data_IF_475029794443
#
_entry.id   IF_475029794443
#
_cell.length_a   1.000
_cell.length_b   1.000
_cell.length_c   1.000
_cell.angle_alpha   90.00
_cell.angle_beta   90.00
_cell.angle_gamma   90.00
#
_symmetry.space_group_name_H-M   'P 1'
#
loop_
_entity.id
_entity.type
_entity.pdbx_description
1 polymer ?
#
# COMPACT_ATOMS: atom_id res chain seq x y z
N UNK A 1 -15.82 3.46 -14.44
CA UNK A 1 -16.62 3.00 -14.11
C UNK A 1 -16.77 2.76 -12.70
N UNK A 2 -16.80 2.13 -11.89
CA UNK A 2 -16.68 1.62 -10.84
C UNK A 2 -16.22 2.31 -9.38
N UNK A 3 -16.63 3.57 -8.48
CA UNK A 3 -15.72 4.30 -7.78
C UNK A 3 -16.69 3.25 -6.50
N UNK A 4 -16.29 2.26 -6.49
CA UNK A 4 -16.51 0.79 -5.43
C UNK A 4 -15.66 0.99 -4.15
N UNK A 5 -14.58 1.15 -4.80
CA UNK A 5 -13.39 1.43 -4.03
C UNK A 5 -12.55 2.71 -3.06
N UNK A 6 -12.71 2.52 -2.10
CA UNK A 6 -11.76 3.55 -0.98
C UNK A 6 -10.74 2.87 -1.13
N UNK A 7 -9.07 3.17 -1.46
CA UNK A 7 -7.70 2.75 -1.65
C UNK A 7 -7.18 3.31 -0.60
N UNK A 8 -6.77 2.87 0.60
CA UNK A 8 -5.61 3.55 1.89
C UNK A 8 -4.29 3.26 1.39
N UNK A 9 -3.19 3.61 1.50
CA UNK A 9 -1.97 3.92 0.88
C UNK A 9 -1.05 4.50 1.60
N UNK A 10 -0.20 4.72 2.00
CA UNK A 10 0.87 5.58 2.31
C UNK A 10 2.57 5.06 2.41
N UNK A 11 3.53 5.90 2.65
CA UNK A 11 4.55 5.32 3.02
C UNK A 11 5.04 4.24 4.20
N UNK A 12 6.38 3.58 3.61
CA UNK A 12 6.59 2.84 4.40
C UNK A 12 6.59 2.77 5.90
N UNK A 13 6.00 2.45 6.95
CA UNK A 13 6.03 3.09 8.21
C UNK A 13 3.93 3.91 8.73
N UNK A 14 3.82 4.02 7.19
CA UNK A 14 2.76 4.76 7.46
C UNK A 14 1.81 3.75 8.16
N UNK A 15 0.38 4.22 9.08
CA UNK A 15 -0.80 4.13 10.07
C UNK A 15 -1.76 3.66 8.81
N UNK A 16 -1.41 3.05 7.73
CA UNK A 16 -2.53 2.52 6.56
C UNK A 16 -3.77 1.62 7.12
N UNK A 17 -3.17 0.56 7.86
CA UNK A 17 -3.92 0.08 8.59
C UNK A 17 -5.35 0.93 8.98
N UNK A 18 -4.66 0.99 10.30
CA UNK A 18 -5.55 2.46 11.34
C UNK A 18 -6.40 3.15 10.80
N UNK A 19 -5.51 3.70 9.51
CA UNK A 19 -6.79 4.51 8.73
C UNK A 19 -7.30 4.13 7.96
N UNK A 20 -7.55 3.00 7.31
CA UNK A 20 -8.48 2.12 6.58
C UNK A 20 -9.66 1.16 7.54
N UNK A 21 -9.21 0.95 8.64
CA UNK A 21 -10.23 0.64 9.73
C UNK A 21 -11.34 1.91 10.02
N UNK A 22 -10.35 2.96 10.50
CA UNK A 22 -10.86 4.10 10.50
C UNK A 22 -12.17 4.88 10.06
N UNK A 23 -11.76 4.74 8.61
CA UNK A 23 -12.74 5.07 7.55
C UNK A 23 -13.98 4.11 7.28
N UNK A 24 -13.61 2.63 7.39
CA UNK A 24 -14.52 1.34 7.30
C UNK A 24 -15.30 1.67 8.08
N UNK A 25 -15.04 2.41 9.49
CA UNK A 25 -16.38 1.97 10.52
C UNK A 25 -17.12 3.03 10.25
N UNK A 26 -16.37 4.49 9.68
CA UNK A 26 -17.28 5.55 10.16
C UNK A 26 -18.15 5.68 8.50
N UNK A 27 -17.90 4.50 7.41
CA UNK A 27 -18.65 4.46 6.59
C UNK A 27 -19.78 3.47 6.40
N UNK A 28 -19.38 2.86 7.81
CA UNK A 28 -19.75 1.45 7.66
C UNK A 28 -19.78 0.45 6.53
N UNK A 29 -18.66 0.35 5.91
CA UNK A 29 -17.85 -0.02 4.72
C UNK A 29 -17.04 -1.22 5.21
N UNK A 30 -17.16 -2.53 4.58
CA UNK A 30 -16.53 -3.71 4.52
C UNK A 30 -14.82 -3.36 4.90
N UNK A 31 -13.82 -3.72 5.33
CA UNK A 31 -12.42 -3.57 5.13
C UNK A 31 -11.33 -4.57 4.21
N UNK A 32 -11.01 -4.31 3.30
CA UNK A 32 -10.26 -5.99 2.69
C UNK A 32 -8.75 -5.39 3.22
N UNK A 33 -8.17 -6.14 3.75
CA UNK A 33 -6.38 -6.01 3.38
C UNK A 33 -6.14 -6.91 2.45
N UNK A 34 -5.42 -6.11 1.65
CA UNK A 34 -4.81 -6.52 0.35
C UNK A 34 -3.99 -7.81 0.60
N UNK A 35 -3.34 -7.25 1.08
CA UNK A 35 -1.90 -8.38 1.39
C UNK A 35 -2.46 -9.95 2.11
N UNK A 36 -3.47 -9.58 2.94
CA UNK A 36 -3.89 -10.65 3.64
C UNK A 36 -4.58 -11.35 2.80
N UNK A 37 -4.92 -10.65 1.67
CA UNK A 37 -6.11 -11.43 0.84
C UNK A 37 -5.01 -12.20 -0.15
N UNK A 38 -4.40 -11.76 -0.66
CA UNK A 38 -3.39 -12.24 -1.68
C UNK A 38 -2.69 -13.51 -0.83
N UNK A 39 -2.42 -13.38 0.62
CA UNK A 39 -1.56 -14.51 1.23
C UNK A 39 -2.69 -15.52 1.29
N UNK A 40 -3.84 -15.37 1.55
CA UNK A 40 -4.98 -16.24 1.37
C UNK A 40 -4.90 -17.06 0.45
N UNK A 41 -5.35 -16.40 -0.59
CA UNK A 41 -5.35 -17.07 -2.09
C UNK A 41 -3.73 -17.81 -3.02
N UNK A 42 -3.16 -17.62 -2.33
CA UNK A 42 -1.34 -17.56 -3.02
C UNK A 42 -0.94 -18.70 -1.75
N UNK A 43 -1.25 -18.75 -0.93
CA UNK A 43 -0.76 -19.37 0.48
C UNK A 43 0.93 -19.34 0.99
N UNK A 44 1.25 -18.36 0.44
CA UNK A 44 2.57 -17.79 0.78
C UNK A 44 2.56 -16.45 1.72
N UNK A 45 3.52 -16.33 2.03
CA UNK A 45 3.45 -14.67 2.67
C UNK A 45 4.12 -13.93 1.72
N UNK A 46 3.94 -12.71 1.85
CA UNK A 46 4.39 -11.73 0.96
C UNK A 46 5.60 -11.95 0.63
N UNK A 47 6.55 -12.22 1.84
CA UNK A 47 8.38 -11.84 1.92
C UNK A 47 8.54 -13.13 0.65
N UNK A 48 7.80 -14.82 0.74
CA UNK A 48 8.20 -15.69 0.13
C UNK A 48 7.82 -15.57 -1.01
N UNK A 49 6.55 -14.77 -1.28
CA UNK A 49 5.88 -14.77 -2.92
C UNK A 49 7.02 -13.69 -3.52
N UNK A 50 7.85 -12.73 -3.06
CA UNK A 50 8.60 -11.82 -3.79
C UNK A 50 9.94 -12.25 -4.15
N UNK A 51 10.36 -13.55 -2.87
CA UNK A 51 11.68 -14.05 -3.46
C UNK A 51 11.56 -15.09 -4.18
N UNK A 52 10.09 -15.88 -4.72
CA UNK A 52 10.23 -16.85 -5.43
C UNK A 52 10.07 -16.12 -6.71
N UNK A 53 8.56 -15.03 -7.08
CA UNK A 53 8.24 -14.47 -8.22
C UNK A 53 8.72 -13.27 -8.45
N UNK A 54 9.42 -12.66 -7.65
CA UNK A 54 9.79 -11.61 -8.05
C UNK A 54 8.81 -10.60 -7.62
N UNK A 55 9.31 -8.62 -7.67
CA UNK A 55 8.07 -7.50 -7.37
C UNK A 55 7.07 -8.20 -8.28
N UNK A 56 7.46 -8.23 -9.81
CA UNK A 56 6.37 -8.20 -10.57
C UNK A 56 5.16 -9.35 -10.18
N UNK A 57 5.52 -10.07 -10.10
CA UNK A 57 4.54 -11.25 -9.38
C UNK A 57 3.65 -10.93 -8.76
N UNK A 58 4.60 -10.34 -7.82
CA UNK A 58 3.55 -9.65 -6.33
C UNK A 58 2.20 -8.33 -6.78
N UNK A 59 3.05 -7.35 -7.86
CA UNK A 59 2.42 -6.74 -8.64
C UNK A 59 1.35 -6.89 -8.86
N UNK A 60 1.04 -7.91 -9.81
CA UNK A 60 0.33 -9.19 -11.00
C UNK A 60 -0.64 -9.50 -9.93
N UNK A 61 -0.23 -9.51 -8.60
CA UNK A 61 -1.43 -10.39 -7.69
C UNK A 61 -2.24 -9.43 -6.84
N UNK A 62 -1.61 -8.20 -6.47
CA UNK A 62 -2.20 -6.87 -6.30
C UNK A 62 -3.60 -6.52 -7.19
N UNK A 63 -3.22 -6.72 -8.30
CA UNK A 63 -3.93 -6.13 -9.42
C UNK A 63 -5.01 -6.72 -9.94
N UNK A 64 -4.84 -8.31 -9.44
CA UNK A 64 -6.22 -9.58 -9.75
C UNK A 64 -6.99 -9.10 -8.82
N UNK A 65 -6.28 -9.23 -7.12
CA UNK A 65 -7.72 -8.45 -6.41
C UNK A 65 -8.47 -7.46 -6.75
N UNK A 66 -7.69 -6.12 -6.91
CA UNK A 66 -8.38 -4.89 -7.36
C UNK A 66 -8.92 -4.98 -7.77
N UNK A 67 -8.91 -5.59 -9.04
CA UNK A 67 -9.75 -5.44 -10.19
C UNK A 67 -11.32 -6.37 -9.89
N UNK A 68 -10.75 -7.41 -8.95
CA UNK A 68 -11.94 -8.24 -8.64
C UNK A 68 -12.90 -7.64 -8.18
N UNK A 69 -11.91 -6.72 -6.70
CA UNK A 69 -13.13 -5.80 -5.93
C UNK A 69 -13.41 -4.72 -7.05
N UNK A 70 -13.10 -4.42 -8.27
CA UNK A 70 -13.52 -3.01 -8.65
C UNK A 70 -14.93 -3.28 -9.58
N UNK A 71 -14.78 -4.60 -9.94
CA UNK A 71 -16.06 -5.38 -10.78
C UNK A 71 -16.61 -5.30 -10.10
N UNK A 72 -17.02 -5.57 -8.35
CA UNK A 72 -17.94 -6.08 -7.56
C UNK A 72 -19.12 -4.89 -7.38
N UNK A 73 -20.33 -5.75 -6.92
CA UNK A 73 -21.41 -5.03 -6.51
C UNK A 73 -21.30 -3.41 -5.59
N UNK A 74 -20.28 -4.43 -4.71
CA UNK A 74 -20.38 -3.57 -3.01
C UNK A 74 -19.03 -2.47 -2.79
N UNK A 75 -19.38 -1.64 -2.56
CA UNK A 75 -18.25 -0.56 -1.78
C UNK A 75 -17.15 -1.23 -1.00
N UNK A 76 -16.31 -0.99 -0.75
CA UNK A 76 -15.06 -1.48 0.20
C UNK A 76 -14.36 -0.40 0.57
N UNK A 77 -13.56 -1.01 1.28
CA UNK A 77 -12.32 0.05 1.89
C UNK A 77 -11.47 -1.08 1.47
N UNK A 78 -9.70 -0.74 1.10
CA UNK A 78 -8.74 -1.35 0.73
C UNK A 78 -7.68 -1.06 1.42
N UNK A 79 -6.64 -1.77 2.55
CA UNK A 79 -5.53 -1.35 3.04
C UNK A 79 -5.02 -1.93 2.17
N UNK A 80 -3.90 -1.42 1.04
CA UNK A 80 -2.83 -1.27 0.63
C UNK A 80 -1.55 -1.45 0.80
N UNK A 81 -0.45 -2.09 0.62
CA UNK A 81 0.89 -2.02 0.31
C UNK A 81 1.25 -0.97 -0.10
N UNK A 82 2.63 -0.02 0.32
CA UNK A 82 3.24 1.35 -0.10
C UNK A 82 3.56 1.27 -0.91
N UNK A 83 3.89 0.17 -2.13
CA UNK A 83 3.98 0.19 -3.76
C UNK A 83 3.13 -0.16 -4.38
N UNK A 84 1.51 -0.41 -4.34
CA UNK A 84 0.49 -0.32 -5.14
C UNK A 84 -0.22 0.35 -5.71
N UNK A 85 0.84 1.90 -6.26
CA UNK A 85 0.46 2.73 -7.28
C UNK A 85 1.64 2.72 -8.21
N UNK A 86 2.71 1.38 -7.87
CA UNK A 86 3.87 1.34 -8.71
C UNK A 86 3.66 0.78 -10.07
N UNK A 87 2.56 -0.06 -10.27
CA UNK A 87 1.83 -0.73 -11.16
C UNK A 87 0.93 -0.03 -11.86
N UNK A 88 0.98 0.36 -13.12
CA UNK A 88 0.10 0.94 -13.72
C UNK A 88 -1.31 0.89 -13.86
N UNK A 89 -1.67 -0.51 -14.21
CA UNK A 89 -2.82 -0.96 -14.34
C UNK A 89 -3.58 -1.08 -12.89
N UNK A 90 -2.90 -1.47 -12.06
CA UNK A 90 -3.49 -0.88 -9.74
C UNK A 90 -3.78 0.59 -10.44
N UNK A 91 -2.93 1.09 -10.01
CA UNK A 91 -3.00 2.74 -10.40
C UNK A 91 -3.98 3.01 -11.26
N UNK A 92 -4.50 2.48 -12.06
CA UNK A 92 -6.27 2.95 -12.98
C UNK A 92 -6.94 2.49 -12.49
N UNK A 93 -7.08 1.34 -11.66
CA UNK A 93 -8.36 0.92 -11.37
C UNK A 93 -8.49 1.78 -9.72
N UNK A 94 -7.44 2.09 -9.25
CA UNK A 94 -7.21 3.42 -8.15
C UNK A 94 -7.75 4.49 -8.41
N UNK A 95 -7.34 5.02 -9.60
CA UNK A 95 -8.17 6.61 -9.97
C UNK A 95 -9.66 6.80 -10.37
N UNK A 96 -10.00 5.28 -10.48
CA UNK A 96 -11.38 5.03 -10.96
C UNK A 96 -12.55 5.32 -9.62
N UNK A 97 -11.95 4.81 -8.70
CA UNK A 97 -12.45 4.79 -7.03
C UNK A 97 -11.56 6.48 -6.41
N UNK A 98 -11.60 5.88 -5.08
CA UNK A 98 -11.22 7.35 -3.93
C UNK A 98 -9.61 6.45 -3.84
N UNK A 99 -8.81 8.05 -3.22
CA UNK A 99 -7.18 7.57 -2.69
C UNK A 99 -7.53 8.38 -1.67
N UNK A 100 -6.71 7.56 -0.51
CA UNK A 100 -6.77 8.38 0.56
C UNK A 100 -5.08 8.00 0.75
N UNK A 101 -4.01 9.21 1.20
CA UNK A 101 -3.01 8.83 1.88
C UNK A 101 -2.38 8.72 3.26
N UNK A 102 -2.04 7.96 3.61
CA UNK A 102 -2.35 8.12 5.42
C UNK A 102 -0.68 8.30 5.92
N UNK A 103 -0.75 9.18 6.74
CA UNK A 103 0.70 9.07 7.67
C UNK A 103 1.05 10.57 7.01
N UNK A 104 0.78 11.52 6.24
CA UNK A 104 1.04 12.74 5.66
C UNK A 104 1.76 13.35 6.20
N UNK A 105 1.64 13.49 7.79
CA UNK A 105 2.07 14.35 9.00
C UNK A 105 2.70 13.96 9.90
N UNK A 106 3.58 12.63 9.34
CA UNK A 106 4.43 12.06 10.07
C UNK A 106 5.74 12.55 9.98
N UNK A 107 6.86 12.50 10.29
CA UNK A 107 8.19 12.17 10.28
C UNK A 107 9.00 11.64 9.75
N UNK A 108 10.01 11.55 9.05
CA UNK A 108 11.20 10.32 8.50
C UNK A 108 11.69 9.44 9.40
N UNK A 109 11.51 10.06 10.80
CA UNK A 109 11.55 9.20 11.64
C UNK A 109 10.70 8.66 12.53
N UNK A 110 9.43 8.99 12.57
CA UNK A 110 8.54 8.21 13.12
C UNK A 110 7.93 7.34 12.06
N UNK A 111 8.27 7.37 10.94
CA UNK A 111 7.98 6.26 9.59
C UNK A 111 8.67 5.18 9.82
N UNK A 112 10.33 5.70 10.36
CA UNK A 112 11.35 4.47 10.43
C UNK A 112 10.80 3.65 11.94
N UNK A 113 10.61 4.29 12.95
CA UNK A 113 10.31 3.63 13.87
C UNK A 113 9.04 2.51 13.57
N UNK A 114 8.17 2.89 13.21
CA UNK A 114 6.71 2.35 12.80
C UNK A 114 7.37 1.01 11.61
N UNK A 115 7.93 1.48 10.74
CA UNK A 115 8.82 0.74 10.15
C UNK A 115 9.66 -0.68 10.43
N UNK A 116 10.51 -0.33 11.49
CA UNK A 116 11.26 -1.24 12.15
C UNK A 116 10.27 -2.15 12.89
N UNK A 117 9.43 -1.80 13.75
CA UNK A 117 8.07 -2.62 14.47
C UNK A 117 7.35 -3.37 13.37
N UNK A 118 7.38 -3.28 12.03
CA UNK A 118 6.02 -3.91 11.06
C UNK A 118 7.09 -4.91 10.42
N UNK A 119 6.27 -6.01 11.26
CA UNK A 119 6.33 -7.42 10.79
C UNK A 119 6.06 -7.98 9.38
N UNK A 120 5.46 -7.01 8.94
CA UNK A 120 4.43 -7.99 7.90
C UNK A 120 4.81 -7.28 6.28
N UNK A 121 5.38 -6.17 6.56
CA UNK A 121 5.11 -5.47 5.05
C UNK A 121 6.98 -5.53 4.61
N UNK A 122 7.32 -6.23 3.73
CA UNK A 122 8.30 -6.98 3.05
C UNK A 122 9.30 -5.67 1.77
N UNK A 123 10.43 -5.47 2.68
CA UNK A 123 11.40 -4.81 1.59
C UNK A 123 12.59 -5.50 2.04
N UNK A 124 13.43 -5.99 1.15
CA UNK A 124 14.39 -6.83 0.85
C UNK A 124 15.90 -6.06 1.73
N UNK A 125 16.07 -4.46 1.47
CA UNK A 125 16.97 -3.63 2.30
C UNK A 125 16.99 -3.95 3.86
N UNK A 126 15.61 -4.29 4.40
CA UNK A 126 15.54 -4.55 5.98
C UNK A 126 15.91 -5.94 6.40
N UNK A 127 16.39 -6.68 5.44
CA UNK A 127 16.78 -7.98 5.99
C UNK A 127 18.12 -7.83 5.78
N UNK A 128 19.17 -6.99 5.29
CA UNK A 128 20.45 -7.34 5.35
C UNK A 128 20.85 -5.83 5.88
N UNK A 129 22.42 -6.14 5.92
CA UNK A 129 23.27 -4.85 6.13
C UNK A 129 22.89 -4.45 7.61
N UNK A 130 24.29 -3.25 8.02
CA UNK A 130 24.00 -2.97 8.87
C UNK A 130 22.48 -1.89 9.35
N UNK A 131 22.47 -1.53 10.31
CA UNK A 131 21.28 -0.21 11.03
C UNK A 131 21.80 0.92 9.93
N UNK A 132 22.81 1.40 9.95
CA UNK A 132 22.93 2.32 8.96
C UNK A 132 23.02 2.20 7.58
N UNK A 133 22.90 1.44 7.22
CA UNK A 133 22.56 0.80 5.74
C UNK A 133 20.97 0.65 5.79
N UNK A 134 20.57 -0.19 6.82
CA UNK A 134 19.04 -0.03 6.71
C UNK A 134 18.33 1.41 6.72
N UNK A 135 19.30 2.36 7.37
CA UNK A 135 18.45 3.42 7.69
C UNK A 135 18.12 4.02 6.59
N UNK A 136 19.94 4.38 5.85
CA UNK A 136 19.88 5.06 4.86
C UNK A 136 19.17 4.59 3.22
N UNK A 137 18.77 3.30 3.58
CA UNK A 137 18.09 2.71 2.65
C UNK A 137 17.02 3.04 2.77
N UNK A 138 15.82 3.46 3.34
CA UNK A 138 14.53 3.60 4.08
C UNK A 138 14.71 5.09 3.63
N UNK A 139 15.70 6.35 4.14
CA UNK A 139 15.54 7.51 3.82
C UNK A 139 15.43 7.94 2.24
N UNK A 140 15.97 6.84 1.34
CA UNK A 140 15.95 7.02 -0.31
C UNK A 140 14.22 6.30 -0.69
N UNK A 141 14.14 5.23 0.07
CA UNK A 141 12.66 4.78 -0.42
C UNK A 141 11.51 5.82 0.05
N UNK A 142 11.96 6.28 1.56
CA UNK A 142 10.69 7.65 1.49
C UNK A 142 10.70 8.66 0.86
N UNK A 143 11.78 9.18 0.13
CA UNK A 143 11.75 10.55 -0.48
C UNK A 143 11.38 10.19 -1.18
N UNK A 144 11.77 8.95 -2.41
CA UNK A 144 10.83 8.83 -3.48
C UNK A 144 9.30 8.15 -3.40
N UNK A 145 8.95 7.75 -2.46
CA UNK A 145 7.39 7.92 -2.22
C UNK A 145 6.66 8.98 -1.70
N UNK A 146 7.45 9.81 -0.81
CA UNK A 146 6.90 11.05 -0.42
C UNK A 146 6.45 11.92 -1.90
N UNK A 147 7.79 12.13 -3.04
CA UNK A 147 7.55 12.60 -3.66
C UNK A 147 6.06 11.94 -5.29
N UNK A 148 6.37 10.61 -4.84
CA UNK A 148 4.94 10.00 -5.81
C UNK A 148 3.51 10.26 -4.83
N UNK A 149 3.54 10.72 -3.59
CA UNK A 149 2.18 10.73 -2.95
C UNK A 149 1.79 12.43 -3.47
N UNK A 150 3.31 13.03 -3.48
CA UNK A 150 2.92 14.52 -3.62
C UNK A 150 2.36 14.78 -4.95
N UNK A 151 2.56 14.19 -5.80
CA UNK A 151 2.59 13.64 -7.27
C UNK A 151 0.81 13.90 -7.13
N UNK A 152 0.47 12.24 -6.28
CA UNK A 152 -0.91 12.03 -6.56
C UNK A 152 -1.73 13.01 -5.92
N UNK A 153 -1.65 13.60 -4.80
CA UNK A 153 -1.84 14.63 -3.93
C UNK A 153 -2.74 15.73 -5.03
N UNK A 154 -1.02 16.06 -5.62
CA UNK A 154 -1.39 17.46 -6.69
C UNK A 154 -2.44 17.12 -7.76
N UNK A 155 -2.65 16.08 -8.28
CA UNK A 155 -3.24 15.17 -9.24
C UNK A 155 -4.52 15.16 -9.23
N UNK A 156 -5.10 14.85 -7.67
CA UNK A 156 -6.38 14.79 -7.20
C UNK A 156 -6.92 16.30 -6.97
N UNK A 157 -6.08 17.41 -6.61
CA UNK A 157 -6.67 18.60 -6.33
C UNK A 157 -6.78 19.50 -7.70
N UNK A 158 -6.71 18.81 -8.86
CA UNK A 158 -6.88 19.30 -9.92
C UNK A 158 -8.11 18.44 -10.90
N UNK A 159 -9.00 17.92 -9.96
CA UNK A 159 -9.93 17.10 -10.46
C UNK A 159 -11.08 18.00 -9.53
#
# INVERSE_FOLDING_TARGET
MNANLIVVTGCFGAPVKEKAQEIARQKGLPLVDLDSEITKRDGRSIRRLVMMNGEHGYRNLEYEVLSELSSGASPCVVACGDGVLYDDDSREIIHSGELVIAGTDLSEDELWENAKADADTYHAFMSFGTEEEKRAAFSDLIRRQCSMFEDEILQGEKK
#
